data_IF_377895578798
#
_entry.id   IF_377895578798
#
_cell.length_a   1.000
_cell.length_b   1.000
_cell.length_c   1.000
_cell.angle_alpha   90.00
_cell.angle_beta   90.00
_cell.angle_gamma   90.00
#
_symmetry.space_group_name_H-M   'P 1'
#
loop_
_entity.id
_entity.type
_entity.pdbx_description
1 polymer ?
#
# COMPACT_ATOMS: atom_id res chain seq x y z
N UNK A 1 30.71 -65.57 7.29
CA UNK A 1 31.07 -64.28 7.71
C UNK A 1 30.59 -62.89 7.42
N UNK A 2 29.13 -62.74 8.12
CA UNK A 2 28.56 -61.66 8.51
C UNK A 2 29.04 -59.90 9.37
N UNK A 3 29.49 -59.25 8.24
CA UNK A 3 29.95 -57.71 9.33
C UNK A 3 28.08 -57.36 8.96
N UNK A 4 28.64 -56.58 10.59
CA UNK A 4 27.00 -55.63 10.79
C UNK A 4 27.69 -54.46 10.76
N UNK A 5 26.74 -53.77 10.18
CA UNK A 5 27.00 -52.21 10.00
C UNK A 5 26.57 -51.42 11.02
N UNK A 6 27.21 -50.70 11.89
CA UNK A 6 26.90 -49.79 12.82
C UNK A 6 26.64 -48.50 12.07
N UNK A 7 25.64 -47.70 12.60
CA UNK A 7 25.45 -46.52 12.38
C UNK A 7 26.03 -45.57 13.28
N UNK A 8 26.87 -44.44 12.86
CA UNK A 8 26.84 -43.36 13.91
C UNK A 8 25.32 -42.91 14.59
N UNK A 9 25.05 -42.46 16.02
CA UNK A 9 24.40 -41.17 16.05
C UNK A 9 24.79 -40.20 16.04
N UNK A 10 23.74 -38.80 15.72
CA UNK A 10 23.73 -37.82 15.44
C UNK A 10 24.19 -36.97 16.67
N UNK A 11 24.93 -35.70 16.26
CA UNK A 11 25.70 -34.72 17.13
C UNK A 11 24.15 -33.80 16.96
N UNK A 12 23.22 -33.78 18.16
CA UNK A 12 22.42 -32.82 18.49
C UNK A 12 22.42 -31.77 18.97
N UNK A 13 23.85 -31.74 19.69
CA UNK A 13 23.72 -30.53 21.05
C UNK A 13 24.59 -29.28 20.47
N UNK A 14 24.76 -28.54 19.36
CA UNK A 14 25.19 -27.62 19.35
C UNK A 14 24.30 -26.66 17.91
N UNK A 15 23.14 -27.16 17.99
CA UNK A 15 22.36 -26.16 17.13
C UNK A 15 21.64 -25.20 17.85
N UNK A 16 21.32 -25.72 19.33
CA UNK A 16 20.25 -24.88 20.16
C UNK A 16 21.18 -23.32 20.93
N UNK A 17 22.28 -23.19 20.44
CA UNK A 17 22.96 -22.19 21.09
C UNK A 17 23.25 -20.93 20.36
N UNK A 18 22.76 -20.85 18.88
CA UNK A 18 22.48 -19.80 17.58
C UNK A 18 21.40 -19.51 17.64
N UNK A 19 20.03 -20.15 17.66
CA UNK A 19 18.79 -19.73 17.41
C UNK A 19 17.91 -18.56 18.12
N UNK A 20 18.11 -17.67 18.68
CA UNK A 20 17.68 -17.08 19.94
C UNK A 20 18.79 -15.31 20.03
N UNK A 21 19.11 -15.20 18.82
CA UNK A 21 19.11 -13.51 18.29
C UNK A 21 18.12 -12.92 18.04
N UNK A 22 17.38 -12.03 18.74
CA UNK A 22 16.68 -11.04 18.33
C UNK A 22 16.67 -9.98 17.68
N UNK A 23 15.29 -10.44 16.65
CA UNK A 23 15.89 -9.07 15.12
C UNK A 23 16.50 -7.99 15.66
N UNK A 24 16.66 -7.60 14.74
CA UNK A 24 17.02 -5.68 15.04
C UNK A 24 15.41 -5.24 14.52
N UNK A 25 14.48 -4.53 15.73
CA UNK A 25 13.79 -3.43 15.60
C UNK A 25 13.82 -2.50 13.90
N UNK A 26 12.87 -2.38 13.03
CA UNK A 26 13.36 -1.89 11.39
C UNK A 26 12.91 -0.44 11.69
N UNK A 27 14.08 0.30 11.60
CA UNK A 27 14.06 2.13 12.02
C UNK A 27 12.85 2.77 11.02
N UNK A 28 11.60 2.90 11.77
CA UNK A 28 10.00 3.68 10.87
C UNK A 28 11.08 4.97 9.88
N UNK A 29 11.63 5.84 10.54
CA UNK A 29 11.94 6.73 10.08
C UNK A 29 13.12 6.80 8.83
N UNK A 30 13.87 5.80 9.23
CA UNK A 30 15.12 5.71 7.85
C UNK A 30 14.12 5.36 6.35
N UNK A 31 13.10 4.32 6.89
CA UNK A 31 12.65 3.44 5.74
C UNK A 31 11.99 4.77 4.81
N UNK A 32 11.10 5.44 5.78
CA UNK A 32 9.76 6.53 4.84
C UNK A 32 11.21 7.51 4.91
N UNK A 33 12.28 8.26 4.42
CA UNK A 33 12.82 8.75 4.33
C UNK A 33 13.54 8.32 2.86
N UNK A 34 13.96 6.94 3.00
CA UNK A 34 14.91 6.59 1.76
C UNK A 34 13.99 5.97 0.79
N UNK A 35 12.57 5.66 1.02
CA UNK A 35 10.85 5.32 0.15
C UNK A 35 10.85 6.90 -0.71
N UNK A 36 10.77 7.74 0.21
CA UNK A 36 10.52 9.15 -0.06
C UNK A 36 11.39 9.42 -0.88
N UNK A 37 12.53 8.99 -0.83
CA UNK A 37 13.63 9.56 -1.90
C UNK A 37 13.81 8.83 -3.09
N UNK A 38 13.53 7.70 -3.12
CA UNK A 38 13.47 6.63 -4.20
C UNK A 38 12.00 7.24 -5.15
N UNK A 39 11.36 7.15 -4.39
CA UNK A 39 9.53 7.62 -4.79
C UNK A 39 9.76 8.75 -5.82
N UNK A 40 10.41 9.75 -5.40
CA UNK A 40 10.58 11.03 -6.20
C UNK A 40 11.73 10.62 -7.85
N UNK A 41 12.89 10.09 -6.96
CA UNK A 41 13.49 9.63 -8.26
C UNK A 41 12.66 8.92 -9.33
N UNK A 42 12.12 7.85 -9.08
CA UNK A 42 11.01 6.99 -9.84
C UNK A 42 9.83 7.73 -10.91
N UNK A 43 9.68 9.03 -10.06
CA UNK A 43 8.21 10.17 -10.45
C UNK A 43 9.13 10.41 -11.23
N UNK A 44 10.47 10.97 -11.13
CA UNK A 44 11.15 11.88 -11.75
C UNK A 44 11.67 11.24 -13.25
N UNK A 45 12.12 9.65 -12.91
CA UNK A 45 12.21 9.18 -14.05
C UNK A 45 10.78 9.19 -15.20
N UNK A 46 9.69 8.36 -14.67
CA UNK A 46 8.83 8.16 -14.96
C UNK A 46 7.87 10.00 -16.19
N UNK A 47 8.32 10.95 -15.52
CA UNK A 47 7.96 12.57 -15.95
C UNK A 47 9.27 12.23 -17.63
N UNK A 48 10.35 11.60 -17.42
CA UNK A 48 11.25 12.11 -18.56
C UNK A 48 11.28 10.91 -19.58
N UNK A 49 10.32 9.57 -19.60
CA UNK A 49 9.67 8.21 -19.78
C UNK A 49 8.61 8.86 -20.80
N UNK A 50 7.47 9.42 -20.28
CA UNK A 50 6.66 10.25 -20.54
C UNK A 50 7.04 11.47 -22.10
N UNK A 51 8.00 12.23 -21.59
CA UNK A 51 8.39 13.04 -22.57
C UNK A 51 9.19 12.43 -23.63
N UNK A 52 9.58 11.50 -23.58
CA UNK A 52 10.80 11.17 -24.33
C UNK A 52 9.09 10.07 -25.33
N UNK A 53 8.37 9.66 -24.77
CA UNK A 53 7.42 8.09 -24.94
C UNK A 53 6.32 9.43 -26.70
N UNK A 54 6.12 10.91 -25.80
CA UNK A 54 5.13 11.89 -26.53
C UNK A 54 5.99 12.23 -27.60
N UNK A 55 7.59 12.54 -28.02
CA UNK A 55 8.43 12.80 -28.98
C UNK A 55 7.85 11.89 -29.72
N UNK A 56 8.43 10.80 -29.57
CA UNK A 56 8.62 9.42 -30.13
C UNK A 56 7.13 9.24 -31.33
N UNK A 57 5.91 9.38 -30.68
CA UNK A 57 4.55 9.63 -31.25
C UNK A 57 4.43 10.75 -32.08
N UNK A 58 4.57 11.62 -31.69
CA UNK A 58 5.01 12.82 -33.13
C UNK A 58 5.73 12.03 -33.89
N UNK A 59 6.98 12.03 -33.56
CA UNK A 59 8.29 11.32 -34.32
C UNK A 59 7.33 10.23 -35.40
N UNK A 60 6.73 9.28 -34.91
CA UNK A 60 5.97 7.97 -35.97
C UNK A 60 4.80 8.27 -36.22
N UNK A 61 4.60 8.39 -37.60
CA UNK A 61 3.32 8.05 -37.93
C UNK A 61 2.57 6.77 -37.45
N UNK A 62 1.64 6.90 -37.27
CA UNK A 62 0.97 5.80 -36.74
C UNK A 62 0.64 4.90 -37.40
N UNK A 63 0.92 3.58 -37.71
CA UNK A 63 0.49 2.28 -38.79
C UNK A 63 -0.58 2.28 -39.29
N UNK A 64 -1.35 2.42 -38.07
CA UNK A 64 -3.24 2.00 -38.11
C UNK A 64 -3.34 2.96 -39.00
N UNK A 65 -4.03 2.69 -40.47
CA UNK A 65 -4.65 3.81 -41.19
C UNK A 65 -6.20 4.55 -40.71
N UNK A 66 -6.46 3.99 -39.83
CA UNK A 66 -7.93 4.27 -39.26
C UNK A 66 -7.80 5.08 -37.97
N UNK A 67 -6.62 5.37 -37.45
CA UNK A 67 -6.23 6.50 -36.28
C UNK A 67 -5.17 6.97 -36.28
N UNK A 68 -5.41 7.94 -37.55
CA UNK A 68 -4.60 8.80 -37.64
C UNK A 68 -3.95 10.09 -36.57
N UNK A 69 -2.61 10.70 -36.02
CA UNK A 69 -2.57 11.13 -34.84
C UNK A 69 -2.68 12.57 -35.48
N UNK A 70 -3.39 13.35 -35.21
CA UNK A 70 -3.82 14.62 -35.39
C UNK A 70 -2.77 15.57 -36.06
N UNK A 71 -1.98 15.59 -36.29
CA UNK A 71 -0.80 16.01 -37.43
C UNK A 71 -1.05 15.36 -38.54
N UNK A 72 -1.02 13.67 -38.25
CA UNK A 72 -0.92 13.30 -39.67
C UNK A 72 -2.56 13.60 -40.15
N UNK A 73 -3.73 13.62 -39.61
CA UNK A 73 -5.34 14.25 -40.04
C UNK A 73 -4.81 15.37 -40.59
N UNK A 74 -4.56 16.55 -39.88
CA UNK A 74 -4.31 18.03 -40.36
C UNK A 74 -3.36 17.98 -41.72
N UNK A 75 -2.00 16.88 -41.70
CA UNK A 75 -1.00 16.85 -43.22
C UNK A 75 -2.26 16.31 -44.17
N UNK A 76 -3.35 15.09 -44.04
CA UNK A 76 -4.19 14.91 -45.04
C UNK A 76 -5.15 15.59 -45.19
N UNK A 77 -5.63 16.57 -44.36
CA UNK A 77 -6.63 17.65 -44.60
C UNK A 77 -5.93 18.86 -45.26
N UNK A 78 -4.71 18.67 -45.52
CA UNK A 78 -3.68 19.68 -46.20
C UNK A 78 -3.20 19.29 -47.64
N UNK A 79 -3.25 18.35 -47.40
CA UNK A 79 -2.98 17.85 -48.79
C UNK A 79 -4.27 17.37 -50.08
N UNK A 80 -5.39 17.23 -49.55
CA UNK A 80 -6.51 17.31 -49.81
C UNK A 80 -7.10 18.96 -50.80
N UNK A 81 -7.25 19.67 -49.65
CA UNK A 81 -7.24 20.89 -50.00
C UNK A 81 -6.12 21.69 -50.74
N UNK A 82 -4.91 21.16 -50.84
CA UNK A 82 -4.05 21.53 -52.00
C UNK A 82 -4.36 21.24 -53.34
N UNK A 83 -4.53 19.60 -53.38
CA UNK A 83 -4.83 19.28 -54.28
C UNK A 83 -6.73 19.78 -55.11
N UNK A 84 -7.90 19.76 -54.30
CA UNK A 84 -8.56 20.51 -55.13
C UNK A 84 -8.14 21.70 -55.58
N UNK A 85 -7.37 22.58 -54.76
CA UNK A 85 -6.68 23.70 -55.66
C UNK A 85 -6.10 23.74 -56.96
N UNK A 86 -5.26 22.70 -56.60
CA UNK A 86 -4.90 22.44 -58.12
C UNK A 86 -5.60 21.94 -59.00
N UNK A 87 -6.50 21.34 -58.81
CA UNK A 87 -7.39 21.06 -59.66
C UNK A 87 -8.29 21.90 -60.31
N UNK A 88 -8.72 23.01 -59.33
CA UNK A 88 -9.60 24.40 -59.86
C UNK A 88 -8.45 25.08 -60.54
N UNK A 89 -7.25 25.16 -60.30
CA UNK A 89 -6.16 25.96 -60.82
C UNK A 89 -5.79 25.16 -62.65
N UNK A 90 -6.14 23.70 -62.52
CA UNK A 90 -5.36 23.35 -63.73
C UNK A 90 -6.62 23.37 -64.64
N UNK A 91 -7.97 23.42 -64.66
CA UNK A 91 -8.67 24.38 -65.56
C UNK A 91 -8.54 25.43 -65.53
N UNK A 92 -8.27 26.27 -64.89
CA UNK A 92 -7.93 27.82 -65.37
C UNK A 92 -6.86 28.12 -66.19
N UNK A 93 -5.74 27.01 -66.08
CA UNK A 93 -4.33 27.23 -66.80
C UNK A 93 -4.37 26.58 -68.08
N UNK A 94 -5.26 25.44 -68.99
CA UNK A 94 -5.88 25.62 -70.40
C UNK A 94 -7.05 26.99 -70.37
N UNK A 95 -7.65 26.75 -69.80
CA UNK A 95 -8.28 28.28 -70.56
C UNK A 95 -7.25 29.21 -70.71
N UNK A 96 -6.05 29.87 -69.87
CA UNK A 96 -5.72 30.71 -70.04
C UNK A 96 -4.64 30.59 -71.13
N UNK A 97 -4.09 29.64 -71.57
CA UNK A 97 -3.56 28.61 -72.29
C UNK A 97 -3.86 29.34 -74.02
N UNK A 98 -5.42 28.47 -73.86
CA UNK A 98 -6.16 28.89 -75.05
C UNK A 98 -6.29 30.79 -75.88
N UNK A 99 -6.69 31.11 -74.62
CA UNK A 99 -6.76 32.74 -74.43
C UNK A 99 -5.20 33.61 -75.30
N UNK A 100 -4.34 32.97 -74.45
CA UNK A 100 -3.06 33.40 -75.00
C UNK A 100 -2.84 32.71 -76.51
N UNK A 101 -2.71 32.12 -76.68
CA UNK A 101 -2.62 31.30 -78.29
C UNK A 101 -3.76 32.01 -79.34
N UNK A 102 -4.85 32.62 -78.32
CA UNK A 102 -6.25 33.42 -79.65
C UNK A 102 -5.30 34.92 -79.62
N UNK A 103 -4.69 35.23 -78.59
CA UNK A 103 -4.01 36.89 -78.42
C UNK A 103 -2.91 36.86 -79.57
N UNK A 104 -2.06 35.47 -79.54
CA UNK A 104 -0.87 35.67 -80.19
C UNK A 104 -1.57 35.52 -81.88
N UNK A 105 -2.67 34.40 -82.42
CA UNK A 105 -3.30 34.78 -83.82
C UNK A 105 -3.73 36.10 -83.63
N UNK A 106 -4.22 36.38 -82.65
CA UNK A 106 -4.91 38.00 -83.42
C UNK A 106 -3.21 39.06 -83.29
N UNK A 107 -2.58 38.47 -82.43
CA UNK A 107 -1.02 39.72 -82.45
C UNK A 107 -0.40 39.26 -84.27
N UNK A 108 -0.78 38.24 -84.98
CA UNK A 108 -0.39 37.94 -85.99
C UNK A 108 -0.93 38.45 -87.33
N UNK A 109 -2.33 38.56 -86.86
CA UNK A 109 -3.19 39.29 -87.85
C UNK A 109 -3.16 40.73 -87.96
N UNK A 110 -2.76 41.46 -86.83
CA UNK A 110 -2.88 42.49 -86.38
C UNK A 110 -1.53 43.29 -87.53
N UNK A 111 -0.07 42.55 -86.99
CA UNK A 111 0.96 42.12 -88.04
C UNK A 111 0.95 41.98 -89.40
N UNK A 112 0.68 41.49 -90.17
CA UNK A 112 -0.07 41.34 -91.28
C UNK A 112 -0.92 42.44 -91.85
N UNK A 113 -2.01 42.75 -90.98
CA UNK A 113 -2.57 44.15 -91.54
C UNK A 113 -1.80 45.51 -91.39
N UNK A 114 -1.04 45.51 -90.77
CA UNK A 114 -0.21 46.57 -90.77
C UNK A 114 0.39 46.31 -91.73
N UNK A 115 1.06 45.77 -92.21
CA UNK A 115 2.02 45.13 -93.10
C UNK A 115 1.47 45.38 -94.69
N UNK A 116 0.33 44.93 -94.56
CA UNK A 116 -0.50 45.05 -95.73
C UNK A 116 -0.75 46.72 -96.01
N UNK A 117 -1.02 47.23 -95.10
CA UNK A 117 -1.91 48.73 -94.95
C UNK A 117 -0.69 49.71 -95.33
N UNK A 118 0.59 49.34 -94.70
CA UNK A 118 1.65 50.25 -94.65
C UNK A 118 2.43 50.07 -96.43
N UNK A 119 2.02 48.28 -96.68
CA UNK A 119 2.75 48.56 -98.29
C UNK A 119 1.38 49.35 -99.35
N UNK A 120 0.13 49.41 -98.58
CA UNK A 120 -0.86 49.69 -99.55
C UNK A 120 -0.79 51.72 -99.64
N UNK A 121 -0.38 52.10 -98.49
CA UNK A 121 0.36 53.63 -98.05
C UNK A 121 1.37 54.22 -99.02
N UNK A 122 2.79 53.19 -99.15
CA UNK A 122 3.06 53.23 -99.83
C UNK A 122 3.14 53.70 -101.73
N UNK A 123 2.11 52.92 -101.83
CA UNK A 123 1.48 52.58 -103.05
C UNK A 123 0.95 54.49 -103.65
N UNK A 124 0.48 55.01 -102.85
CA UNK A 124 -0.19 56.42 -102.77
C UNK A 124 0.51 57.57 -102.71
N UNK A 125 0.51 57.95 -103.98
CA UNK A 125 1.64 59.08 -104.06
C UNK A 125 1.13 60.20 -103.22
N UNK A 126 -0.18 60.80 -102.79
CA UNK A 126 -0.45 61.36 -101.25
C UNK A 126 -0.97 61.05 -100.03
N UNK A 127 -0.87 62.31 -99.14
CA UNK A 127 -0.71 61.73 -97.68
C UNK A 127 -1.81 61.83 -97.40
N UNK A 128 -3.09 62.67 -97.61
CA UNK A 128 -4.28 62.90 -97.36
C UNK A 128 -5.03 62.67 -98.14
N UNK A 129 -6.33 62.34 -97.99
CA UNK A 129 -7.41 62.64 -99.00
C UNK A 129 -8.13 64.31 -99.06
N UNK A 130 -7.55 64.98 -98.08
CA UNK A 130 -7.74 66.19 -98.76
C UNK A 130 -6.82 67.00 -99.28
N UNK A 131 -5.50 66.31 -99.80
CA UNK A 131 -4.44 66.84 -100.48
C UNK A 131 -5.20 66.16 -101.71
N UNK A 132 -5.65 65.13 -101.99
CA UNK A 132 -5.77 64.43 -103.19
C UNK A 132 -6.97 65.37 -103.86
N UNK A 133 -8.18 65.75 -103.08
CA UNK A 133 -9.10 66.77 -103.19
C UNK A 133 -8.76 67.79 -103.95
N UNK A 134 -7.91 68.61 -103.55
CA UNK A 134 -7.61 70.09 -103.60
C UNK A 134 -6.45 70.06 -105.21
N UNK A 135 -6.19 68.71 -104.88
CA UNK A 135 -5.35 68.74 -106.57
C UNK A 135 -5.94 68.23 -107.93
N UNK A 136 -7.03 67.49 -107.37
CA UNK A 136 -8.49 67.85 -108.63
C UNK A 136 -8.57 68.63 -108.78
N UNK A 137 -9.47 69.58 -107.60
CA UNK A 137 -10.07 70.63 -108.07
C UNK A 137 -9.00 71.69 -108.66
N UNK A 138 -7.72 71.97 -108.52
CA UNK A 138 -6.87 72.83 -108.78
C UNK A 138 -6.99 72.47 -110.85
N UNK A 139 -6.59 70.78 -111.11
CA UNK A 139 -6.46 70.36 -112.41
C UNK A 139 -8.25 70.76 -112.95
N UNK A 140 -8.98 70.20 -112.16
CA UNK A 140 -10.69 70.63 -112.77
C UNK A 140 -10.67 71.99 -113.22
N UNK A 141 -10.06 73.43 -112.29
CA UNK A 141 -9.93 74.44 -112.73
C UNK A 141 -9.26 74.98 -113.72
N UNK A 142 -7.78 74.10 -114.11
CA UNK A 142 -7.17 74.84 -115.02
C UNK A 142 -7.75 74.27 -116.25
N UNK A 143 -8.32 73.46 -116.49
CA UNK A 143 -8.75 72.93 -117.37
C UNK A 143 -10.00 73.49 -117.60
N UNK A 144 -11.40 73.71 -117.14
CA UNK A 144 -12.56 74.78 -117.29
C UNK A 144 -12.03 76.34 -117.87
N UNK A 145 -10.61 76.44 -117.30
CA UNK A 145 -10.23 77.75 -118.15
C UNK A 145 -9.52 78.09 -119.09
N UNK A 146 -9.73 77.16 -120.00
CA UNK A 146 -9.16 76.77 -121.75
C UNK A 146 -8.19 77.34 -121.77
N UNK A 147 -7.34 77.51 -121.16
CA UNK A 147 -6.21 78.45 -121.48
C UNK A 147 -4.52 76.95 -121.70
N UNK A 148 -5.38 75.82 -121.63
CA UNK A 148 -4.19 74.70 -121.82
C UNK A 148 -4.24 74.61 -123.47
N UNK A 149 -3.46 73.66 -123.68
CA UNK A 149 -2.95 72.75 -124.68
C UNK A 149 -3.94 72.01 -125.10
N UNK A 150 -4.85 71.26 -126.29
CA UNK A 150 -5.41 70.55 -126.00
C UNK A 150 -4.61 69.29 -125.46
N UNK A 151 -3.13 69.30 -125.89
CA UNK A 151 -2.66 67.72 -125.29
C UNK A 151 -2.93 67.47 -124.16
N UNK A 152 -2.56 68.75 -123.24
CA UNK A 152 -2.45 69.17 -122.06
C UNK A 152 -3.26 68.83 -121.09
N UNK A 153 -4.47 69.80 -121.89
CA UNK A 153 -5.62 69.27 -121.22
C UNK A 153 -6.39 68.07 -121.08
N UNK A 154 -6.12 67.29 -122.38
CA UNK A 154 -6.57 65.19 -122.24
C UNK A 154 -5.11 64.59 -121.20
N UNK A 155 -4.21 65.22 -121.10
CA UNK A 155 -3.46 64.70 -120.05
C UNK A 155 -3.86 65.11 -118.53
N UNK A 156 -4.17 65.97 -118.33
CA UNK A 156 -4.95 66.58 -116.98
C UNK A 156 -6.69 66.03 -116.87
N UNK A 157 -7.41 65.82 -118.10
CA UNK A 157 -8.53 64.66 -117.73
C UNK A 157 -7.88 63.79 -117.29
N UNK A 158 -6.92 62.87 -117.92
CA UNK A 158 -6.97 61.60 -117.61
C UNK A 158 -5.90 61.35 -116.46
N UNK A 159 -5.37 62.61 -115.57
CA UNK A 159 -4.86 62.78 -114.16
C UNK A 159 -6.41 63.20 -113.22
N UNK A 160 -6.99 63.56 -113.67
CA UNK A 160 -8.15 63.86 -112.40
C UNK A 160 -8.82 62.52 -112.36
N UNK A 161 -8.91 61.31 -113.75
CA UNK A 161 -9.85 60.35 -113.95
C UNK A 161 -9.33 59.43 -112.88
N UNK A 162 -7.31 59.96 -113.20
CA UNK A 162 -6.42 58.73 -112.12
C UNK A 162 -6.90 59.02 -110.80
N UNK A 163 -6.65 60.33 -110.51
CA UNK A 163 -6.53 60.87 -108.81
C UNK A 163 -8.22 60.68 -108.57
N UNK A 164 -9.46 60.73 -108.84
CA UNK A 164 -10.55 60.17 -108.65
C UNK A 164 -10.18 58.47 -108.55
N UNK A 165 -10.13 57.80 -108.82
CA UNK A 165 -9.55 55.97 -108.73
C UNK A 165 -9.31 56.16 -107.03
N UNK A 166 -7.73 56.84 -107.14
CA UNK A 166 -7.29 57.03 -106.18
C UNK A 166 -7.98 57.28 -104.89
N UNK A 167 -8.76 58.12 -105.17
CA UNK A 167 -9.48 58.37 -103.86
C UNK A 167 -10.55 57.34 -103.41
N UNK A 168 -10.85 56.57 -104.10
CA UNK A 168 -11.57 55.59 -104.00
C UNK A 168 -10.49 54.15 -102.79
N UNK A 169 -9.28 54.22 -103.09
CA UNK A 169 -8.30 53.43 -101.90
C UNK A 169 -8.01 54.22 -101.07
N UNK A 170 -8.48 55.13 -100.69
CA UNK A 170 -7.93 55.80 -99.53
C UNK A 170 -9.71 55.41 -98.63
N UNK A 171 -10.66 55.20 -99.00
CA UNK A 171 -11.50 54.45 -98.06
C UNK A 171 -11.60 53.11 -97.97
N UNK A 172 -10.52 52.37 -98.65
CA UNK A 172 -10.34 51.01 -98.10
C UNK A 172 -8.57 51.12 -96.82
N UNK A 173 -7.95 52.40 -97.49
CA UNK A 173 -7.38 52.10 -96.17
C UNK A 173 -7.71 52.59 -94.92
N UNK A 174 -8.65 53.56 -94.90
CA UNK A 174 -9.68 53.74 -93.35
C UNK A 174 -10.09 52.72 -93.37
N UNK A 175 -11.08 51.74 -94.10
CA UNK A 175 -11.67 50.76 -93.64
C UNK A 175 -10.32 49.71 -92.91
N UNK A 176 -9.24 49.22 -93.87
CA UNK A 176 -8.12 48.28 -93.15
C UNK A 176 -7.81 49.18 -91.44
N UNK A 177 -7.69 50.42 -91.40
CA UNK A 177 -7.42 51.17 -90.59
C UNK A 177 -8.20 50.88 -89.27
N UNK A 178 -10.18 50.70 -89.52
CA UNK A 178 -10.88 50.61 -88.24
C UNK A 178 -10.76 48.50 -88.13
N UNK A 179 -10.66 48.24 -89.19
CA UNK A 179 -10.26 46.32 -88.97
C UNK A 179 -8.85 46.63 -88.15
N UNK A 180 -8.22 47.12 -88.71
CA UNK A 180 -6.68 47.04 -86.90
C UNK A 180 -6.54 47.47 -85.45
N UNK A 181 -7.92 48.25 -85.53
CA UNK A 181 -8.10 48.97 -84.55
C UNK A 181 -9.32 47.92 -83.85
N UNK A 182 -10.07 47.10 -84.44
CA UNK A 182 -10.88 46.25 -84.05
C UNK A 182 -10.48 45.06 -83.79
N UNK A 183 -9.33 44.55 -84.39
CA UNK A 183 -8.04 43.36 -83.91
C UNK A 183 -7.40 44.07 -83.07
N UNK A 184 -7.09 45.14 -82.18
CA UNK A 184 -6.29 45.42 -81.13
C UNK A 184 -7.42 45.66 -79.86
N UNK A 185 -8.43 45.61 -80.47
CA UNK A 185 -9.56 45.99 -79.23
C UNK A 185 -10.14 44.55 -79.04
N UNK A 186 -9.83 43.64 -79.83
CA UNK A 186 -10.36 42.60 -79.29
C UNK A 186 -9.21 41.59 -78.45
N UNK A 187 -7.79 41.99 -78.66
CA UNK A 187 -6.81 41.80 -78.02
C UNK A 187 -6.86 42.09 -76.48
N UNK A 188 -7.30 43.29 -76.56
CA UNK A 188 -6.98 44.38 -75.53
C UNK A 188 -8.47 43.69 -74.74
N UNK A 189 -9.43 43.41 -74.84
CA UNK A 189 -11.17 42.34 -74.06
C UNK A 189 -10.22 41.00 -73.95
N UNK A 190 -9.52 40.41 -74.57
CA UNK A 190 -9.11 38.44 -74.56
C UNK A 190 -8.01 39.50 -73.08
N UNK A 191 -7.26 40.19 -72.93
CA UNK A 191 -6.53 40.17 -72.30
C UNK A 191 -7.21 41.34 -70.57
N UNK A 192 -7.97 41.71 -70.88
CA UNK A 192 -8.43 41.98 -69.85
C UNK A 192 -9.44 40.87 -68.84
N UNK A 193 -10.00 39.94 -69.79
CA UNK A 193 -10.32 38.91 -69.17
C UNK A 193 -9.78 37.59 -68.81
N UNK A 194 -8.39 37.81 -69.03
CA UNK A 194 -7.41 36.82 -68.03
C UNK A 194 -6.93 37.45 -66.77
N UNK A 195 -6.82 38.63 -66.00
CA UNK A 195 -6.73 39.15 -65.05
C UNK A 195 -8.06 38.80 -63.65
N UNK A 196 -7.94 37.37 -63.57
CA UNK A 196 -8.72 37.13 -62.11
C UNK A 196 -8.29 37.38 -61.19
N UNK A 197 -9.18 38.09 -60.40
CA UNK A 197 -8.59 38.05 -58.56
C UNK A 197 -8.02 36.96 -57.95
N UNK A 198 -9.72 36.37 -58.38
CA UNK A 198 -9.66 35.04 -57.68
C UNK A 198 -8.45 33.52 -57.81
N UNK A 199 -8.46 34.16 -59.00
CA UNK A 199 -6.87 33.08 -59.62
C UNK A 199 -6.23 33.56 -58.82
N UNK A 200 -5.81 34.65 -58.50
CA UNK A 200 -4.31 35.01 -57.77
C UNK A 200 -4.81 34.22 -56.18
N UNK A 201 -5.76 34.92 -55.52
CA UNK A 201 -6.14 34.77 -54.48
C UNK A 201 -5.90 32.90 -53.50
N UNK A 202 -6.27 32.18 -55.45
CA UNK A 202 -6.21 30.33 -54.95
C UNK A 202 -4.58 30.47 -55.13
N UNK A 203 -3.95 30.86 -55.88
CA UNK A 203 -2.67 30.60 -56.03
C UNK A 203 -1.48 30.65 -54.40
N UNK A 204 -2.02 32.33 -54.05
CA UNK A 204 -1.94 32.51 -52.78
C UNK A 204 -1.97 31.19 -51.53
N UNK A 205 -3.36 31.19 -51.62
CA UNK A 205 -3.77 29.68 -50.83
C UNK A 205 -2.90 28.84 -50.98
N UNK A 206 -3.12 28.07 -52.29
CA UNK A 206 -1.83 27.10 -52.06
C UNK A 206 -0.46 26.89 -51.88
N UNK A 207 -0.34 28.42 -51.97
CA UNK A 207 1.22 28.62 -51.52
C UNK A 207 1.67 28.40 -49.92
N UNK A 208 0.85 29.01 -49.16
CA UNK A 208 0.56 29.30 -48.11
C UNK A 208 0.02 27.80 -47.44
N UNK A 209 -0.83 26.69 -47.68
CA UNK A 209 -1.06 25.20 -47.31
C UNK A 209 0.22 24.51 -48.27
N UNK A 210 0.75 24.56 -48.97
CA UNK A 210 2.07 24.15 -49.40
C UNK A 210 3.10 24.34 -48.35
N UNK A 211 3.35 25.56 -47.70
CA UNK A 211 4.13 25.70 -47.01
C UNK A 211 4.09 25.27 -45.32
N UNK A 212 2.69 25.13 -45.14
CA UNK A 212 2.40 24.41 -43.90
C UNK A 212 2.40 22.72 -44.16
N UNK A 213 2.46 22.37 -45.38
CA UNK A 213 2.65 20.70 -45.20
C UNK A 213 3.93 20.85 -45.21
N UNK A 214 5.09 21.43 -45.90
CA UNK A 214 6.59 21.73 -45.79
C UNK A 214 7.33 21.88 -44.26
N UNK A 215 6.47 22.66 -43.69
CA UNK A 215 6.67 22.79 -42.60
C UNK A 215 6.73 21.09 -41.50
N UNK A 216 5.14 21.15 -41.79
CA UNK A 216 4.90 19.68 -41.05
C UNK A 216 5.62 18.91 -41.46
N UNK A 217 5.73 18.42 -42.60
CA UNK A 217 7.23 17.90 -43.22
C UNK A 217 8.68 17.61 -42.55
N UNK A 218 9.33 19.15 -42.61
CA UNK A 218 10.22 19.54 -41.87
C UNK A 218 10.26 18.59 -40.16
N UNK A 219 9.47 19.00 -39.94
CA UNK A 219 9.55 18.69 -38.19
C UNK A 219 9.15 17.15 -38.38
N UNK A 220 8.61 16.25 -39.22
CA UNK A 220 8.87 15.14 -39.14
C UNK A 220 10.13 14.36 -39.03
N UNK A 221 10.59 14.99 -39.64
CA UNK A 221 11.89 14.50 -40.99
C UNK A 221 13.08 14.88 -39.72
N UNK A 222 12.84 15.95 -39.19
CA UNK A 222 13.86 15.88 -38.17
C UNK A 222 13.64 15.57 -36.68
N UNK A 223 12.31 15.26 -36.39
CA UNK A 223 12.11 14.07 -35.60
C UNK A 223 12.25 13.02 -35.74
N UNK A 224 11.98 12.43 -37.32
CA UNK A 224 12.56 11.32 -37.17
C UNK A 224 14.21 10.44 -37.53
N UNK A 225 14.88 11.53 -37.81
CA UNK A 225 16.02 11.50 -37.44
C UNK A 225 16.17 11.12 -36.39
N UNK A 226 16.00 11.99 -35.22
CA UNK A 226 16.01 11.63 -33.61
C UNK A 226 15.42 10.26 -33.11
N UNK A 227 14.44 9.76 -34.01
CA UNK A 227 14.24 8.87 -33.62
C UNK A 227 15.06 7.48 -33.36
N UNK A 228 16.12 7.34 -33.55
CA UNK A 228 16.80 5.75 -33.71
C UNK A 228 17.36 6.63 -31.84
N UNK A 229 17.51 7.94 -31.56
CA UNK A 229 18.73 8.53 -30.26
C UNK A 229 17.08 8.77 -29.03
N UNK A 230 16.27 9.03 -29.92
CA UNK A 230 14.95 8.47 -28.60
C UNK A 230 14.35 7.29 -28.69
N UNK A 231 14.34 6.47 -29.46
CA UNK A 231 14.24 5.42 -28.83
C UNK A 231 15.21 4.23 -27.73
N UNK A 232 16.76 4.76 -27.85
CA UNK A 232 17.56 4.39 -27.23
C UNK A 232 17.63 4.77 -25.77
N UNK A 233 17.43 6.35 -25.95
CA UNK A 233 17.09 6.67 -24.53
C UNK A 233 16.04 6.10 -24.11
N UNK A 234 14.54 6.25 -24.60
CA UNK A 234 13.47 5.52 -23.91
C UNK A 234 14.12 4.25 -23.42
N UNK A 235 14.69 3.21 -24.35
CA UNK A 235 15.21 2.19 -23.92
C UNK A 235 16.05 2.13 -22.56
N UNK A 236 16.97 3.02 -22.63
CA UNK A 236 17.37 3.12 -21.26
C UNK A 236 17.10 3.89 -19.97
N UNK A 237 15.72 4.54 -20.11
CA UNK A 237 15.08 5.50 -19.30
C UNK A 237 14.06 4.18 -18.61
N UNK A 238 13.43 2.97 -19.19
CA UNK A 238 12.47 2.17 -19.02
C UNK A 238 13.17 0.95 -18.46
N UNK A 239 14.82 0.89 -18.58
CA UNK A 239 15.42 -0.29 -17.97
C UNK A 239 15.65 0.86 -16.42
N UNK A 240 16.01 2.22 -16.14
CA UNK A 240 16.37 2.78 -14.84
C UNK A 240 15.11 3.03 -14.32
N UNK A 241 13.89 2.77 -14.75
CA UNK A 241 12.63 3.37 -13.84
C UNK A 241 12.54 1.83 -13.30
N UNK A 242 12.78 0.63 -14.12
CA UNK A 242 12.18 -0.72 -13.91
C UNK A 242 13.73 -1.09 -12.81
N UNK A 243 14.50 -0.53 -12.70
CA UNK A 243 15.40 -0.61 -11.37
C UNK A 243 15.34 0.00 -10.29
N UNK A 244 14.85 1.34 -10.75
CA UNK A 244 14.12 2.16 -9.38
C UNK A 244 12.87 1.59 -8.70
N UNK A 245 12.11 1.07 -9.64
CA UNK A 245 10.92 0.25 -8.89
C UNK A 245 11.24 -1.22 -8.54
N UNK A 246 12.31 -1.80 -8.91
CA UNK A 246 12.65 -3.04 -8.46
C UNK A 246 13.23 -3.04 -7.07
N UNK A 247 14.24 -1.21 -6.82
CA UNK A 247 14.75 -0.75 -5.14
C UNK A 247 13.77 -0.90 -4.61
N UNK A 248 12.74 0.51 -4.98
CA UNK A 248 11.39 0.80 -3.81
C UNK A 248 10.65 -0.83 -3.96
N UNK A 249 10.55 -2.02 -4.74
CA UNK A 249 9.58 -2.62 -3.98
C UNK A 249 10.86 -3.64 -2.86
N UNK A 250 11.83 -3.98 -3.24
CA UNK A 250 13.32 -4.81 -2.32
C UNK A 250 12.89 -3.74 -1.11
N UNK A 251 12.87 -2.42 -1.13
CA UNK A 251 13.43 -1.57 -0.10
C UNK A 251 11.62 -1.93 0.97
N UNK A 252 10.82 -1.97 0.24
CA UNK A 252 9.83 -2.18 0.64
C UNK A 252 9.45 -3.79 1.61
N UNK A 253 10.00 -4.55 0.80
CA UNK A 253 9.63 -6.24 1.13
C UNK A 253 10.66 -6.37 2.18
N UNK A 254 12.01 -5.88 2.55
CA UNK A 254 13.12 -6.00 3.53
C UNK A 254 12.64 -5.37 4.61
N UNK A 255 11.77 -3.99 4.46
CA UNK A 255 11.39 -3.90 6.32
C UNK A 255 10.04 -3.97 6.50
N UNK A 256 9.65 -4.23 5.69
CA UNK A 256 7.82 -5.32 6.09
C UNK A 256 8.44 -6.61 6.85
N UNK A 257 9.26 -7.42 5.56
CA UNK A 257 9.88 -8.62 6.32
C UNK A 257 10.64 -8.50 7.67
N UNK A 258 11.23 -7.48 8.18
CA UNK A 258 12.25 -7.07 9.05
C UNK A 258 11.26 -7.11 10.02
N UNK A 259 10.16 -6.54 9.90
CA UNK A 259 8.82 -6.09 10.68
C UNK A 259 8.11 -7.44 10.97
N UNK A 260 8.09 -8.00 10.15
CA UNK A 260 7.04 -9.42 10.41
C UNK A 260 8.02 -10.52 11.08
N UNK A 261 9.49 -10.72 10.89
CA UNK A 261 10.23 -11.23 11.66
C UNK A 261 10.25 -10.86 13.10
N UNK A 262 10.86 -9.30 13.43
CA UNK A 262 10.72 -8.97 14.61
C UNK A 262 8.99 -9.25 15.27
N UNK A 263 8.15 -9.40 14.96
CA UNK A 263 6.78 -9.61 15.42
C UNK A 263 6.60 -11.35 15.34
N UNK A 264 6.84 -12.05 14.73
CA UNK A 264 7.05 -13.09 15.04
C UNK A 264 7.90 -13.63 16.58
N UNK A 265 8.67 -13.11 16.28
CA UNK A 265 9.91 -13.00 17.32
C UNK A 265 8.87 -12.83 18.43
N UNK A 266 8.71 -11.60 18.74
CA UNK A 266 8.11 -11.02 20.16
C UNK A 266 6.73 -11.86 20.50
N UNK A 267 6.14 -12.66 19.47
CA UNK A 267 4.83 -13.34 19.34
C UNK A 267 5.25 -14.87 20.09
N UNK A 268 6.53 -15.60 19.67
CA UNK A 268 6.84 -16.79 20.19
C UNK A 268 7.69 -16.35 21.57
N UNK A 269 8.20 -15.58 21.62
CA UNK A 269 9.14 -14.90 23.19
C UNK A 269 7.35 -14.86 23.70
N UNK A 270 6.60 -14.34 23.77
CA UNK A 270 5.30 -14.54 24.85
C UNK A 270 4.53 -15.47 25.23
N UNK A 271 4.78 -16.10 23.67
CA UNK A 271 3.81 -17.50 23.88
C UNK A 271 5.09 -18.64 24.73
N UNK A 272 6.06 -18.20 24.89
CA UNK A 272 7.07 -19.12 25.48
C UNK A 272 7.32 -18.84 27.00
N UNK A 273 6.67 -17.76 27.22
CA UNK A 273 6.83 -16.86 28.84
C UNK A 273 5.38 -17.64 28.98
N UNK A 274 4.11 -17.52 28.44
CA UNK A 274 2.62 -17.86 28.81
C UNK A 274 2.67 -19.08 29.25
N UNK A 275 3.54 -20.03 28.51
CA UNK A 275 3.21 -21.57 28.43
C UNK A 275 4.33 -21.92 29.78
N UNK A 276 5.47 -20.93 29.93
CA UNK A 276 5.88 -21.60 31.23
C UNK A 276 5.02 -21.11 32.64
N UNK A 277 4.47 -19.76 32.66
CA UNK A 277 3.53 -19.77 33.52
C UNK A 277 2.22 -20.38 33.74
N UNK A 278 1.86 -20.91 32.40
CA UNK A 278 0.96 -22.16 32.97
C UNK A 278 1.15 -23.68 33.20
N UNK A 279 2.63 -23.94 32.85
CA UNK A 279 3.20 -24.83 33.30
C UNK A 279 3.71 -24.92 34.85
N UNK A 280 3.82 -23.41 35.45
CA UNK A 280 4.38 -23.42 37.04
C UNK A 280 3.26 -23.52 37.74
N UNK A 281 2.13 -22.55 36.89
CA UNK A 281 0.71 -22.47 37.66
C UNK A 281 -0.02 -23.87 38.00
N UNK A 282 -0.09 -24.89 36.56
CA UNK A 282 -0.47 -25.72 36.97
C UNK A 282 0.32 -26.82 37.83
N UNK A 283 1.58 -26.73 38.19
CA UNK A 283 2.70 -27.46 38.52
C UNK A 283 1.93 -27.10 40.38
N UNK A 284 2.00 -25.75 40.31
CA UNK A 284 1.52 -25.53 41.38
C UNK A 284 0.45 -25.80 42.53
N UNK A 285 -0.42 -26.17 41.30
CA UNK A 285 -2.17 -26.79 41.48
C UNK A 285 -1.96 -28.16 41.88
N UNK A 286 -1.76 -28.51 41.07
CA UNK A 286 -0.86 -30.43 41.32
C UNK A 286 -0.25 -30.42 42.63
N UNK A 287 0.76 -29.45 42.67
CA UNK A 287 1.73 -29.83 44.17
C UNK A 287 0.52 -29.24 45.34
N UNK A 288 0.08 -28.33 45.17
CA UNK A 288 -1.06 -28.09 46.19
C UNK A 288 -2.51 -29.25 46.33
N UNK A 289 -2.67 -29.99 45.65
CA UNK A 289 -3.88 -30.58 45.64
C UNK A 289 -3.66 -32.04 45.91
N UNK A 290 -1.60 -32.34 45.98
CA UNK A 290 -1.04 -33.14 46.57
C UNK A 290 -0.80 -33.46 47.92
N UNK A 291 -0.61 -32.06 48.41
CA UNK A 291 -0.27 -31.36 49.93
C UNK A 291 -1.81 -31.51 50.40
N UNK A 292 -2.71 -31.77 50.40
CA UNK A 292 -4.07 -31.35 50.40
C UNK A 292 -4.47 -32.82 50.81
N UNK A 293 -4.33 -33.52 49.79
CA UNK A 293 -4.51 -35.04 49.58
C UNK A 293 -4.18 -35.72 50.55
N UNK A 294 -2.68 -35.44 50.73
CA UNK A 294 -1.70 -35.77 52.09
C UNK A 294 -1.79 -35.81 53.31
N UNK A 295 -2.74 -34.26 53.53
CA UNK A 295 -3.29 -34.34 54.64
C UNK A 295 -4.13 -34.69 55.01
N UNK A 296 -5.04 -34.60 54.17
CA UNK A 296 -6.98 -35.21 54.58
C UNK A 296 -6.46 -36.84 54.78
N UNK A 297 -5.57 -37.34 54.34
CA UNK A 297 -4.51 -39.23 54.53
C UNK A 297 -4.41 -39.18 55.61
N UNK A 298 -3.68 -38.09 56.04
CA UNK A 298 -2.84 -37.80 57.64
C UNK A 298 -3.54 -37.91 58.26
N UNK A 299 -4.61 -36.38 58.51
CA UNK A 299 -5.62 -36.39 59.49
C UNK A 299 -6.58 -37.31 59.54
N UNK A 300 -6.60 -38.46 58.67
CA UNK A 300 -7.52 -39.82 58.66
C UNK A 300 -6.77 -41.03 59.31
N UNK A 301 -4.97 -40.86 59.09
CA UNK A 301 -4.59 -42.05 59.73
C UNK A 301 -3.92 -41.96 61.41
N UNK A 302 -4.24 -40.66 61.69
CA UNK A 302 -4.30 -40.29 63.13
C UNK A 302 -6.06 -41.20 63.96
N UNK A 303 -4.98 -42.09 64.81
CA UNK A 303 -5.80 -43.06 65.57
C UNK A 303 -7.21 -42.71 65.89
N UNK A 304 -8.19 -43.43 65.96
CA UNK A 304 -9.42 -43.25 66.19
C UNK A 304 -9.44 -43.31 67.53
N UNK A 305 -10.89 -42.39 68.21
CA UNK A 305 -10.72 -42.10 69.66
C UNK A 305 -9.39 -41.43 70.33
N UNK A 306 -8.39 -41.07 69.80
CA UNK A 306 -7.42 -40.60 70.89
C UNK A 306 -7.23 -39.54 71.86
N UNK A 307 -8.38 -38.56 71.89
CA UNK A 307 -8.54 -37.61 72.70
C UNK A 307 -9.86 -38.45 73.72
N UNK A 308 -10.75 -39.34 73.03
CA UNK A 308 -11.65 -39.93 74.38
C UNK A 308 -10.83 -41.14 75.47
N UNK A 309 -9.44 -41.71 74.60
CA UNK A 309 -8.88 -42.32 75.41
C UNK A 309 -7.69 -41.76 76.15
N UNK A 310 -7.42 -40.15 75.97
CA UNK A 310 -6.60 -39.59 76.59
C UNK A 310 -7.72 -39.02 78.30
N UNK A 311 -8.76 -38.75 77.52
CA UNK A 311 -9.73 -37.94 78.92
C UNK A 311 -10.24 -39.44 79.35
N UNK A 312 -10.13 -40.66 79.07
CA UNK A 312 -10.77 -41.57 79.71
C UNK A 312 -9.34 -41.78 80.77
N UNK A 313 -8.07 -41.96 80.49
CA UNK A 313 -6.80 -41.96 81.25
C UNK A 313 -6.61 -40.88 82.19
N UNK A 314 -7.35 -39.92 81.65
CA UNK A 314 -6.83 -38.86 82.40
C UNK A 314 -8.03 -38.94 83.62
N UNK A 315 -9.18 -38.97 83.68
CA UNK A 315 -10.10 -39.62 84.65
C UNK A 315 -9.86 -40.72 85.02
N UNK A 316 -9.24 -41.95 84.64
CA UNK A 316 -8.71 -43.07 85.82
C UNK A 316 -7.85 -42.42 86.23
N UNK A 317 -7.09 -41.88 86.16
CA UNK A 317 -5.69 -41.00 86.74
C UNK A 317 -6.49 -40.48 88.18
N UNK A 318 -7.48 -39.78 87.75
CA UNK A 318 -8.35 -39.53 88.84
C UNK A 318 -8.59 -39.95 90.22
N UNK A 319 -9.54 -40.47 89.19
CA UNK A 319 -10.51 -41.31 90.38
C UNK A 319 -9.68 -43.01 90.85
N UNK A 320 -8.49 -43.15 90.32
CA UNK A 320 -7.81 -44.39 90.39
C UNK A 320 -6.60 -44.05 90.97
N UNK A 321 -5.64 -43.03 91.72
CA UNK A 321 -4.42 -42.53 91.71
C UNK A 321 -3.15 -43.79 91.33
N UNK A 322 -3.82 -45.39 91.16
CA UNK A 322 -3.41 -46.87 91.25
C UNK A 322 -2.89 -46.22 89.69
N UNK A 323 -3.57 -46.16 89.20
CA UNK A 323 -3.92 -46.44 87.76
C UNK A 323 -2.59 -46.29 86.61
N UNK A 324 -1.98 -46.74 86.46
CA UNK A 324 -0.72 -46.56 85.48
C UNK A 324 -1.25 -46.36 83.87
N UNK A 325 -0.87 -45.78 83.23
CA UNK A 325 -1.35 -45.29 82.10
C UNK A 325 -0.14 -45.73 81.31
N UNK A 326 -0.01 -46.61 80.42
CA UNK A 326 0.60 -47.06 80.01
C UNK A 326 1.57 -46.03 78.60
N UNK A 327 2.27 -45.40 78.99
CA UNK A 327 2.76 -44.04 78.58
C UNK A 327 3.60 -44.63 77.35
N UNK A 328 2.98 -44.61 75.60
CA UNK A 328 3.59 -45.03 74.45
C UNK A 328 4.77 -43.96 74.19
N UNK A 329 5.38 -44.53 73.38
CA UNK A 329 6.98 -43.90 73.02
C UNK A 329 7.35 -42.39 72.98
N UNK A 330 6.42 -41.97 72.82
CA UNK A 330 6.44 -40.40 72.07
C UNK A 330 7.14 -39.10 73.29
N UNK A 331 6.65 -39.85 74.62
CA UNK A 331 7.64 -39.48 76.15
C UNK A 331 8.97 -39.62 76.00
N UNK A 332 9.83 -40.27 75.32
CA UNK A 332 11.02 -40.36 75.76
C UNK A 332 12.05 -39.15 75.09
N UNK A 333 12.74 -39.01 76.65
CA UNK A 333 13.56 -37.66 76.33
C UNK A 333 14.81 -37.65 75.39
N UNK A 334 14.32 -36.89 74.01
CA UNK A 334 15.02 -37.24 72.97
C UNK A 334 16.15 -36.06 72.58
N UNK A 335 16.58 -35.70 73.47
CA UNK A 335 18.02 -34.97 73.52
C UNK A 335 17.62 -33.96 73.21
N UNK A 336 16.67 -33.43 72.26
CA UNK A 336 16.64 -32.19 71.06
C UNK A 336 16.15 -30.62 72.45
N UNK A 337 17.36 -30.76 73.25
CA UNK A 337 17.58 -29.25 73.57
C UNK A 337 18.07 -28.76 72.92
N UNK A 338 17.72 -27.39 72.77
CA UNK A 338 18.13 -26.22 71.59
C UNK A 338 19.61 -25.47 72.23
N UNK A 339 20.24 -25.82 71.57
CA UNK A 339 21.70 -25.72 71.16
C UNK A 339 21.66 -24.04 70.67
N UNK A 340 22.51 -22.69 71.05
CA UNK A 340 22.15 -21.71 70.27
C UNK A 340 23.40 -21.78 69.29
N UNK A 341 23.16 -22.32 68.02
CA UNK A 341 23.55 -22.02 66.93
C UNK A 341 23.51 -21.12 65.74
N UNK A 342 24.38 -19.65 65.89
CA UNK A 342 24.79 -18.94 65.02
C UNK A 342 25.42 -17.53 65.46
N UNK A 343 26.62 -17.69 65.35
CA UNK A 343 27.25 -16.53 65.53
C UNK A 343 27.42 -15.58 63.84
N UNK A 344 27.16 -14.39 63.22
CA UNK A 344 27.19 -14.02 61.76
C UNK A 344 28.46 -13.35 61.55
N UNK A 345 29.10 -14.04 60.53
CA UNK A 345 30.55 -13.65 60.35
C UNK A 345 30.37 -12.28 59.68
N UNK A 346 30.93 -11.34 60.22
CA UNK A 346 30.89 -10.12 59.79
C UNK A 346 32.07 -9.12 58.82
N UNK A 347 32.59 -10.31 57.84
CA UNK A 347 33.37 -9.62 56.74
C UNK A 347 33.12 -9.52 55.65
N UNK A 348 31.95 -9.38 55.25
CA UNK A 348 31.34 -8.99 53.91
C UNK A 348 30.00 -8.48 53.60
N UNK A 349 29.70 -7.26 54.11
CA UNK A 349 28.35 -6.37 54.59
C UNK A 349 29.34 -4.76 53.89
N UNK A 350 28.21 -4.54 53.03
CA UNK A 350 29.02 -2.76 52.50
C UNK A 350 27.49 -2.35 52.27
N UNK A 351 26.83 -1.39 53.69
CA UNK A 351 25.93 -0.70 53.99
C UNK A 351 25.52 -0.37 55.54
N UNK A 352 24.45 0.52 55.86
CA UNK A 352 24.59 0.62 57.17
C UNK A 352 24.15 -0.52 58.08
N UNK A 353 24.65 -1.01 59.01
CA UNK A 353 23.98 -1.88 59.93
C UNK A 353 23.10 -1.58 60.63
N UNK A 354 21.71 -2.54 60.35
CA UNK A 354 20.99 -2.40 61.55
C UNK A 354 20.78 -3.10 63.08
N UNK A 355 21.29 -2.07 63.36
CA UNK A 355 22.00 -2.57 65.25
C UNK A 355 20.67 -3.60 65.77
N UNK A 356 20.95 -3.93 66.36
CA UNK A 356 19.99 -5.25 67.83
C UNK A 356 19.01 -4.22 68.17
N UNK A 357 17.98 -4.61 68.35
CA UNK A 357 17.41 -4.21 69.11
C UNK A 357 17.38 -3.15 70.71
N UNK A 358 18.62 -3.49 71.27
CA UNK A 358 19.22 -3.17 72.35
C UNK A 358 20.17 -2.16 72.86
N UNK A 359 20.30 -2.03 71.67
CA UNK A 359 21.07 -0.26 71.06
C UNK A 359 21.07 0.59 70.41
N UNK A 360 19.65 0.61 70.36
CA UNK A 360 18.62 1.62 69.68
C UNK A 360 18.09 2.66 70.90
N UNK A 361 18.34 2.92 71.82
CA UNK A 361 17.36 3.03 73.22
C UNK A 361 17.89 4.77 72.99
N UNK A 362 18.19 5.63 72.37
CA UNK A 362 18.55 7.21 72.52
C UNK A 362 17.49 8.16 71.67
N UNK A 363 16.87 6.81 70.31
CA UNK A 363 16.01 7.24 69.53
C UNK A 363 14.71 7.31 69.41
N UNK A 364 14.37 6.99 70.66
CA UNK A 364 12.36 6.80 70.91
C UNK A 364 12.04 7.39 71.70
N UNK A 365 11.21 8.18 71.12
CA UNK A 365 10.65 9.17 72.61
C UNK A 365 9.81 8.38 73.90
N UNK A 366 10.01 8.64 74.47
CA UNK A 366 9.42 7.81 75.61
C UNK A 366 7.75 7.56 75.86
N UNK A 367 7.30 6.80 75.44
CA UNK A 367 5.80 6.42 75.86
C UNK A 367 5.45 6.05 77.38
N UNK A 368 5.50 6.76 78.01
CA UNK A 368 4.58 6.08 79.63
C UNK A 368 4.44 5.41 79.64
N UNK A 369 4.93 4.60 80.72
CA UNK A 369 4.58 2.92 81.04
C UNK A 369 2.95 3.36 82.95
N UNK A 370 1.86 2.62 82.29
CA UNK A 370 0.81 3.04 83.52
C UNK A 370 0.93 1.14 84.26
N UNK A 371 1.36 0.48 85.53
CA UNK A 371 1.48 -0.44 85.55
C UNK A 371 0.21 -0.98 85.94
N UNK A 372 0.02 -2.33 85.88
CA UNK A 372 -1.27 -3.20 86.69
C UNK A 372 -0.23 -4.42 87.29
N UNK A 373 -0.54 -4.67 88.86
CA UNK A 373 0.50 -5.28 89.66
C UNK A 373 -0.24 -6.78 89.93
N UNK A 374 0.07 -7.95 89.88
CA UNK A 374 -0.78 -9.37 89.49
C UNK A 374 -1.77 -10.03 90.69
N UNK A 375 -2.06 -10.79 90.58
CA UNK A 375 -2.24 -12.09 91.96
C UNK A 375 -1.94 -13.46 91.64
N UNK A 376 -0.82 -13.76 91.99
CA UNK A 376 -1.18 -15.77 92.00
C UNK A 376 -1.88 -15.89 93.03
N UNK A 377 -2.58 -17.12 92.55
CA UNK A 377 -3.69 -17.52 93.70
C UNK A 377 -3.23 -18.96 93.69
N UNK A 378 -1.94 -19.84 94.62
CA UNK A 378 -1.98 -20.94 95.26
C UNK A 378 -3.67 -22.06 95.31
N UNK A 379 -3.70 -23.00 95.12
CA UNK A 379 -4.17 -23.61 95.29
C UNK A 379 -3.88 -23.95 97.50
N UNK A 380 -5.23 -24.45 98.03
CA UNK A 380 -5.59 -25.02 99.25
C UNK A 380 -6.35 -25.46 100.00
N UNK A 381 -7.22 -26.40 100.45
CA UNK A 381 -7.90 -26.75 101.16
C UNK A 381 -9.02 -27.74 101.06
N UNK A 382 -8.85 -28.82 101.66
CA UNK A 382 -9.96 -29.64 101.94
C UNK A 382 -10.91 -29.31 102.60
N UNK A 383 -12.16 -29.58 102.19
CA UNK A 383 -13.19 -30.03 103.02
C UNK A 383 -14.06 -31.05 102.71
N UNK A 384 -14.68 -31.42 103.51
CA UNK A 384 -15.14 -33.43 103.49
C UNK A 384 -16.62 -33.27 102.49
N UNK A 385 -16.41 -32.39 101.78
CA UNK A 385 -17.52 -32.34 100.45
C UNK A 385 -16.51 -32.29 99.60
N UNK A 386 -16.94 -33.67 98.55
CA UNK A 386 -16.63 -34.59 97.66
C UNK A 386 -16.51 -33.32 96.58
N UNK A 387 -15.27 -32.91 95.95
CA UNK A 387 -14.58 -32.39 95.21
C UNK A 387 -14.50 -32.16 93.76
N UNK A 388 -15.14 -32.41 92.79
CA UNK A 388 -14.91 -32.72 91.52
C UNK A 388 -14.50 -31.66 90.92
N UNK A 389 -12.88 -31.46 90.05
CA UNK A 389 -12.83 -30.34 89.28
C UNK A 389 -13.69 -30.55 87.82
N UNK A 390 -14.02 -28.99 87.59
CA UNK A 390 -14.99 -29.08 86.57
C UNK A 390 -14.54 -29.75 85.16
N UNK A 391 -13.21 -29.63 85.23
CA UNK A 391 -12.74 -30.65 83.71
C UNK A 391 -13.07 -32.26 83.86
N UNK A 392 -12.92 -32.62 85.06
CA UNK A 392 -13.70 -33.78 85.46
C UNK A 392 -15.04 -34.08 85.19
N UNK A 393 -15.86 -33.02 85.58
CA UNK A 393 -17.16 -33.33 85.49
C UNK A 393 -17.14 -33.09 83.85
N UNK A 394 -16.83 -32.12 83.16
CA UNK A 394 -17.05 -32.04 81.40
C UNK A 394 -16.31 -33.46 81.08
N UNK A 395 -15.09 -34.06 81.30
CA UNK A 395 -14.68 -35.94 80.80
C UNK A 395 -15.66 -36.41 81.18
N UNK A 396 -16.09 -36.74 82.48
CA UNK A 396 -17.19 -37.66 82.51
C UNK A 396 -18.30 -37.35 81.43
N UNK A 397 -18.94 -36.26 81.33
CA UNK A 397 -20.26 -35.78 80.38
C UNK A 397 -19.82 -36.05 79.41
N UNK A 398 -18.50 -35.43 78.93
CA UNK A 398 -18.44 -36.15 77.24
C UNK A 398 -18.33 -37.53 76.64
N UNK A 399 -18.26 -38.45 78.01
CA UNK A 399 -17.72 -39.70 77.86
C UNK A 399 -19.69 -40.33 78.24
N UNK A 400 -20.39 -39.18 78.66
CA UNK A 400 -21.88 -39.92 78.90
C UNK A 400 -22.06 -40.57 79.97
N UNK A 401 -20.91 -40.33 81.23
CA UNK A 401 -20.90 -40.97 82.26
C UNK A 401 -21.19 -39.94 83.73
N UNK A 402 -22.09 -40.32 84.22
CA UNK A 402 -23.00 -39.49 85.56
C UNK A 402 -20.96 -39.09 86.46
N UNK A 403 -21.13 -37.54 86.58
CA UNK A 403 -20.05 -37.29 87.32
C UNK A 403 -20.34 -37.90 89.30
N UNK A 404 -19.12 -38.95 89.55
CA UNK A 404 -19.54 -39.41 90.92
C UNK A 404 -19.93 -38.28 91.81
N UNK A 405 -21.05 -38.36 92.37
CA UNK A 405 -21.90 -37.51 93.49
C UNK A 405 -21.22 -37.82 94.92
N UNK A 406 -20.61 -38.87 95.02
CA UNK A 406 -20.03 -39.12 96.53
C UNK A 406 -19.01 -40.01 96.54
N UNK A 407 -17.85 -40.17 97.32
CA UNK A 407 -16.56 -41.15 97.45
C UNK A 407 -17.11 -42.50 97.25
N UNK A 408 -17.88 -42.79 97.64
CA UNK A 408 -18.64 -44.72 97.44
C UNK A 408 -19.13 -44.67 95.50
N UNK A 409 -19.47 -43.67 94.80
CA UNK A 409 -19.67 -43.52 93.82
C UNK A 409 -18.26 -44.06 92.42
N UNK A 410 -17.35 -43.66 93.32
CA UNK A 410 -16.13 -43.69 92.62
C UNK A 410 -15.61 -44.89 91.97
N UNK A 411 -15.80 -46.19 92.25
CA UNK A 411 -15.44 -47.32 92.28
C UNK A 411 -16.66 -47.78 90.78
N UNK A 412 -17.68 -47.42 91.10
CA UNK A 412 -18.35 -47.55 90.43
C UNK A 412 -18.47 -46.53 89.03
N UNK A 413 -18.45 -45.99 88.98
CA UNK A 413 -17.84 -44.70 88.05
C UNK A 413 -16.52 -45.13 87.29
N UNK A 414 -15.12 -45.83 88.19
CA UNK A 414 -14.03 -46.31 87.53
C UNK A 414 -14.09 -47.47 86.53
N UNK A 415 -14.99 -48.31 86.71
CA UNK A 415 -15.38 -49.26 86.23
C UNK A 415 -15.83 -48.66 85.31
N UNK A 416 -17.20 -48.14 84.83
CA UNK A 416 -17.68 -48.10 83.47
C UNK A 416 -16.78 -46.56 82.60
N UNK A 417 -15.94 -46.28 83.68
CA UNK A 417 -14.70 -45.15 82.16
C UNK A 417 -13.77 -46.29 81.74
N UNK A 418 -13.48 -47.76 82.53
CA UNK A 418 -12.92 -48.78 82.18
C UNK A 418 -13.31 -49.65 81.10
N UNK A 419 -14.34 -49.83 81.48
CA UNK A 419 -15.69 -50.06 80.11
C UNK A 419 -15.09 -49.53 78.92
N UNK A 420 -15.22 -48.56 79.04
CA UNK A 420 -15.67 -47.41 77.67
C UNK A 420 -14.24 -47.19 76.90
N UNK A 421 -13.08 -47.66 77.69
CA UNK A 421 -11.85 -47.08 77.70
C UNK A 421 -11.39 -48.16 76.75
N UNK A 422 -11.79 -50.01 77.22
CA UNK A 422 -11.46 -50.93 76.54
C UNK A 422 -12.40 -51.30 75.19
N UNK A 423 -13.84 -50.51 75.46
CA UNK A 423 -14.12 -50.27 73.78
C UNK A 423 -13.57 -49.60 73.06
N UNK A 424 -13.22 -48.61 73.54
CA UNK A 424 -12.02 -47.66 72.63
C UNK A 424 -10.99 -48.06 72.01
N UNK A 425 -10.10 -48.87 72.80
CA UNK A 425 -9.08 -49.62 72.67
C UNK A 425 -9.32 -50.58 71.93
N UNK A 426 -10.60 -51.56 71.42
CA UNK A 426 -10.74 -52.66 70.50
C UNK A 426 -11.55 -52.11 69.55
N UNK A 427 -12.17 -50.66 69.15
CA UNK A 427 -12.65 -50.37 68.31
C UNK A 427 -11.78 -49.96 67.28
N UNK A 428 -10.53 -49.11 68.07
CA UNK A 428 -9.58 -47.93 67.74
C UNK A 428 -9.33 -48.46 65.91
N UNK A 429 -8.79 -50.05 65.85
CA UNK A 429 -8.40 -49.80 64.65
C UNK A 429 -9.09 -50.39 63.81
N UNK A 430 -10.57 -50.82 63.81
CA UNK A 430 -11.44 -50.62 63.31
C UNK A 430 -12.09 -49.56 62.61
N UNK A 431 -12.39 -48.60 63.75
CA UNK A 431 -12.90 -46.93 63.55
C UNK A 431 -11.70 -46.29 62.42
N UNK A 432 -10.39 -46.39 62.33
CA UNK A 432 -9.40 -45.78 62.27
C UNK A 432 -9.02 -46.23 61.01
N UNK A 433 -9.43 -47.74 60.43
CA UNK A 433 -9.71 -47.89 58.93
C UNK A 433 -10.61 -47.93 58.32
N UNK A 434 -12.19 -47.23 58.67
CA UNK A 434 -13.24 -47.01 58.75
C UNK A 434 -12.74 -45.51 58.38
N UNK A 435 -12.17 -44.58 58.89
CA UNK A 435 -11.92 -43.26 58.97
C UNK A 435 -11.00 -43.50 57.42
N UNK A 436 -9.89 -43.97 57.72
CA UNK A 436 -8.98 -44.05 56.26
C UNK A 436 -9.62 -44.44 55.18
N UNK A 437 -10.52 -45.58 55.32
CA UNK A 437 -11.16 -45.92 54.06
C UNK A 437 -12.60 -44.98 53.62
N UNK A 438 -13.04 -43.89 54.11
CA UNK A 438 -13.66 -43.25 54.26
C UNK A 438 -12.97 -41.82 53.61
N UNK A 439 -11.96 -41.38 53.92
CA UNK A 439 -11.24 -40.40 53.50
C UNK A 439 -10.46 -40.42 52.30
N UNK A 440 -10.30 -41.80 52.17
CA UNK A 440 -9.74 -42.32 50.37
C UNK A 440 -10.99 -42.42 49.36
N UNK A 441 -12.49 -42.60 50.23
CA UNK A 441 -13.04 -42.56 48.93
C UNK A 441 -13.44 -41.03 48.89
N UNK A 442 -13.28 -40.21 49.75
CA UNK A 442 -14.08 -38.83 49.90
C UNK A 442 -12.38 -37.93 48.73
N UNK A 443 -11.40 -38.49 48.90
CA UNK A 443 -10.21 -38.20 47.94
C UNK A 443 -10.13 -38.91 46.19
N UNK A 444 -11.00 -39.66 46.15
CA UNK A 444 -11.51 -40.28 45.27
C UNK A 444 -12.29 -39.68 44.45
N UNK A 445 -13.61 -39.28 45.39
CA UNK A 445 -14.53 -38.54 45.09
C UNK A 445 -14.33 -36.83 44.69
N UNK A 446 -13.37 -36.55 45.03
CA UNK A 446 -12.87 -34.92 44.88
C UNK A 446 -11.68 -35.09 43.33
N UNK A 447 -10.98 -36.13 43.35
CA UNK A 447 -10.14 -36.68 41.60
C UNK A 447 -11.23 -36.68 41.05
N UNK A 448 -12.39 -37.66 41.52
CA UNK A 448 -13.22 -37.56 40.21
C UNK A 448 -14.31 -36.69 39.62
N UNK A 449 -14.14 -36.04 40.95
CA UNK A 449 -15.68 -34.31 40.61
C UNK A 449 -14.63 -33.54 39.87
N UNK A 450 -13.59 -33.22 40.20
CA UNK A 450 -12.71 -32.42 39.27
C UNK A 450 -12.47 -32.88 38.16
N UNK A 451 -11.99 -34.63 37.88
CA UNK A 451 -11.72 -35.32 36.46
C UNK A 451 -12.88 -35.01 35.86
N UNK A 452 -14.27 -35.15 36.41
CA UNK A 452 -15.14 -34.11 35.68
C UNK A 452 -15.45 -32.99 35.24
N UNK A 453 -15.40 -32.02 36.12
CA UNK A 453 -15.18 -30.58 36.09
C UNK A 453 -13.82 -30.26 34.89
N UNK A 454 -12.96 -30.80 34.90
CA UNK A 454 -11.77 -30.49 34.03
C UNK A 454 -12.74 -30.64 32.29
N UNK A 455 -12.95 -31.63 32.54
CA UNK A 455 -13.92 -32.12 31.01
C UNK A 455 -14.98 -31.33 30.60
N UNK A 456 -15.69 -30.66 31.75
CA UNK A 456 -16.82 -29.84 31.35
C UNK A 456 -16.16 -28.52 30.95
N UNK A 457 -15.33 -27.87 31.56
CA UNK A 457 -14.17 -26.84 31.50
C UNK A 457 -13.86 -26.93 29.60
N UNK A 458 -13.16 -28.39 29.72
CA UNK A 458 -12.51 -28.02 27.96
C UNK A 458 -13.83 -28.86 27.63
N UNK A 459 -14.79 -29.24 27.50
CA UNK A 459 -15.91 -29.32 26.88
C UNK A 459 -16.37 -27.71 26.20
N UNK A 460 -16.82 -26.83 26.99
CA UNK A 460 -17.12 -25.19 27.15
C UNK A 460 -16.56 -24.70 26.33
N UNK A 461 -14.79 -24.74 26.91
CA UNK A 461 -13.64 -24.37 25.93
C UNK A 461 -14.14 -24.39 24.25
N UNK A 462 -13.88 -25.80 24.23
CA UNK A 462 -13.83 -26.35 22.73
C UNK A 462 -14.89 -25.65 21.84
N UNK A 463 -16.82 -25.95 22.51
CA UNK A 463 -17.47 -25.37 22.00
C UNK A 463 -17.55 -23.71 21.69
N UNK A 464 -16.62 -22.95 22.57
CA UNK A 464 -16.42 -21.48 22.58
C UNK A 464 -15.34 -21.13 21.35
N UNK A 465 -14.34 -22.41 21.27
CA UNK A 465 -13.37 -21.58 20.26
C UNK A 465 -14.32 -22.35 19.01
N UNK A 466 -15.18 -23.05 18.70
CA UNK A 466 -15.69 -23.81 17.41
C UNK A 466 -16.97 -22.26 17.23
N UNK A 467 -17.46 -21.85 18.17
CA UNK A 467 -18.82 -20.81 17.50
C UNK A 467 -17.79 -19.57 17.52
N UNK A 468 -16.71 -19.09 17.87
CA UNK A 468 -15.58 -18.00 17.34
C UNK A 468 -15.36 -18.17 15.65
N UNK A 469 -14.54 -19.65 15.78
CA UNK A 469 -14.22 -19.85 14.23
C UNK A 469 -15.54 -19.62 13.18
N UNK A 470 -16.84 -20.22 13.98
CA UNK A 470 -17.89 -19.80 12.46
C UNK A 470 -18.10 -18.40 12.53
N UNK A 471 -17.99 -17.70 13.48
CA UNK A 471 -18.21 -16.28 13.50
C UNK A 471 -17.53 -15.50 12.54
N UNK A 472 -15.92 -16.05 12.00
CA UNK A 472 -14.90 -15.50 11.35
C UNK A 472 -15.23 -15.48 9.88
N UNK A 473 -15.61 -16.71 9.54
CA UNK A 473 -15.95 -17.64 8.17
C UNK A 473 -17.38 -17.06 7.70
N UNK A 474 -18.40 -15.83 8.40
CA UNK A 474 -19.49 -15.54 7.56
C UNK A 474 -19.08 -14.04 7.24
#
# INVERSE_FOLDING_TARGET
MAETATSPAPAADKADKQANVRPPKPDENLFKQELAKAEKEHKASMDRLAAVKAKIEIAMPNKNKDQPNPTQKRRQELIAQANEIRQKQAGGKNARSTKLDQIKRLDEQVRSRINEQKAAKSKVPFKSLEDLDRQIASLDKQVNSGTMKLVDEKKALSDISSLRKMRKNFGQLDDAQKQIDDLRAKIKEIKDSMDDPEQKALSDQYNKIQAEIDAIKAEQDEAYKGLSSLRDERSKLQAEQQEKYTAIRKLKDDYYGQKKAYQAYDREARERYREKQRAEQERYHQERKKAEAERRLGDASDPAYLDEIRRANSLLQFLDPNHKVEKGPLMADTGLGAQAQRSVDESGLKGTKLLRKEDRDEEYAPAVKKGKKGKKTAHGGSSNKFNVPPAVVEDCAAMGIDPPMSAADIPAVAEKVRAKLDFWKNDQEAQTQRNIEKAKKEIAELEAAEANGDKVEQTTADLKETSIADKQES
#
